data_IF_646583157927
#
_entry.id   IF_646583157927
#
_cell.length_a   1.000
_cell.length_b   1.000
_cell.length_c   1.000
_cell.angle_alpha   90.00
_cell.angle_beta   90.00
_cell.angle_gamma   90.00
#
_symmetry.space_group_name_H-M   'P 1'
#
loop_
_entity.id
_entity.type
_entity.pdbx_description
1 polymer ?
#
# COMPACT_ATOMS: atom_id res chain seq x y z
N UNK A 1 3.07 -14.08 22.56
CA UNK A 1 3.50 -14.04 21.08
C UNK A 1 2.10 -13.10 20.73
N UNK A 2 2.36 -11.97 20.48
CA UNK A 2 1.01 -11.17 19.98
C UNK A 2 0.63 -11.48 18.51
N UNK A 3 -0.33 -11.41 18.39
CA UNK A 3 -1.25 -12.11 17.18
C UNK A 3 -1.65 -10.72 16.43
N UNK A 4 -1.31 -10.24 15.07
CA UNK A 4 -1.61 -9.29 14.37
C UNK A 4 -2.79 -9.51 13.48
N UNK A 5 -3.82 -9.04 13.53
CA UNK A 5 -5.06 -9.16 12.36
C UNK A 5 -4.56 -8.08 11.32
N UNK A 6 -3.44 -8.71 10.01
CA UNK A 6 -3.34 -7.82 9.30
C UNK A 6 -4.52 -7.49 7.76
N UNK A 7 -4.86 -6.66 7.53
CA UNK A 7 -6.02 -6.19 6.35
C UNK A 7 -5.45 -5.68 5.36
N UNK A 8 -5.57 -5.57 4.31
CA UNK A 8 -5.08 -5.30 2.74
C UNK A 8 -6.67 -5.15 2.09
N UNK A 9 -6.62 -3.42 2.73
CA UNK A 9 -8.08 -2.70 1.74
C UNK A 9 -7.53 -2.42 0.31
N UNK A 10 -8.22 -2.89 -0.62
CA UNK A 10 -7.78 -2.85 -2.03
C UNK A 10 -9.02 -2.39 -2.69
N UNK A 11 -8.95 -1.77 -3.92
CA UNK A 11 -10.52 -1.30 -5.12
C UNK A 11 -11.32 -2.42 -5.51
N UNK A 12 -10.67 -3.54 -5.28
CA UNK A 12 -11.57 -4.87 -5.67
C UNK A 12 -11.62 -5.61 -5.30
N UNK A 13 -10.90 -5.63 -3.77
CA UNK A 13 -11.09 -7.07 -2.75
C UNK A 13 -10.57 -6.32 -1.71
N UNK A 14 -10.71 -6.53 -0.42
CA UNK A 14 -10.57 -7.37 0.88
C UNK A 14 -10.07 -8.12 1.63
N UNK A 15 -8.95 -8.06 2.20
CA UNK A 15 -8.22 -9.47 2.56
C UNK A 15 -7.96 -9.23 4.11
N UNK A 16 -7.48 -10.46 4.91
CA UNK A 16 -7.12 -10.31 5.75
C UNK A 16 -6.84 -11.91 6.03
N UNK A 17 -5.74 -11.93 6.90
CA UNK A 17 -5.34 -13.26 7.77
C UNK A 17 -4.35 -12.44 9.15
N UNK A 18 -4.22 -13.47 10.21
CA UNK A 18 -3.81 -13.24 11.43
C UNK A 18 -2.43 -13.60 11.07
N UNK A 19 -1.27 -12.80 11.38
CA UNK A 19 0.07 -13.15 11.50
C UNK A 19 0.75 -13.08 13.24
N UNK A 20 1.86 -14.31 13.17
CA UNK A 20 2.34 -14.12 14.47
C UNK A 20 3.26 -12.91 14.32
N UNK A 21 4.44 -13.10 15.33
CA UNK A 21 5.23 -11.77 15.75
C UNK A 21 6.39 -11.74 14.43
N UNK A 22 6.70 -12.88 13.60
CA UNK A 22 7.71 -13.26 12.61
C UNK A 22 6.90 -12.96 11.54
N UNK A 23 5.43 -11.97 11.39
CA UNK A 23 5.38 -11.96 10.29
C UNK A 23 4.23 -13.44 8.97
N UNK A 24 4.56 -14.65 9.73
CA UNK A 24 4.48 -15.82 9.32
C UNK A 24 2.53 -15.83 10.17
N UNK A 25 1.71 -16.19 9.13
CA UNK A 25 0.44 -16.29 9.01
C UNK A 25 0.16 -17.48 9.60
N UNK A 26 -0.70 -17.31 10.33
CA UNK A 26 -1.25 -18.56 11.36
C UNK A 26 -2.63 -18.81 11.72
N UNK A 27 -3.64 -18.36 10.17
CA UNK A 27 -4.82 -18.31 9.71
C UNK A 27 -4.52 -18.38 8.10
N UNK A 28 -5.52 -19.12 7.62
CA UNK A 28 -5.76 -19.13 6.24
C UNK A 28 -6.01 -17.75 5.55
N UNK A 29 -5.70 -16.90 4.43
CA UNK A 29 -6.13 -15.67 4.17
C UNK A 29 -7.46 -15.84 3.49
N UNK A 30 -8.37 -14.92 4.48
CA UNK A 30 -10.00 -14.75 3.97
C UNK A 30 -9.90 -13.61 2.99
N UNK A 31 -10.77 -13.43 2.33
CA UNK A 31 -10.68 -12.29 1.15
C UNK A 31 -12.44 -12.12 1.03
N UNK A 32 -13.30 -11.05 0.38
CA UNK A 32 -14.55 -10.86 -0.05
C UNK A 32 -14.17 -9.55 -0.88
N UNK A 33 -15.20 -9.43 -1.86
CA UNK A 33 -15.31 -8.19 -2.96
C UNK A 33 -15.77 -6.79 -2.07
N UNK A 34 -14.63 -5.66 -2.75
CA UNK A 34 -14.86 -4.58 -2.36
C UNK A 34 -16.08 -4.26 -2.85
N UNK A 35 -17.16 -3.47 -1.76
CA UNK A 35 -18.65 -3.06 -1.87
C UNK A 35 -18.18 -1.74 -3.20
N UNK A 36 -19.13 -1.35 -3.39
CA UNK A 36 -19.37 0.10 -4.32
C UNK A 36 -20.74 0.19 -4.35
N UNK A 37 -21.19 1.53 -4.20
CA UNK A 37 -20.24 2.71 -3.25
C UNK A 37 -19.53 2.20 -1.95
N UNK A 38 -18.66 3.32 -1.50
CA UNK A 38 -18.14 2.47 -0.21
C UNK A 38 -17.51 3.20 0.85
N UNK A 39 -18.88 3.73 1.26
CA UNK A 39 -18.09 5.15 2.72
C UNK A 39 -17.56 4.38 3.39
N UNK A 40 -17.23 5.31 4.92
CA UNK A 40 -16.25 4.92 5.74
C UNK A 40 -17.34 3.76 6.79
N UNK A 41 -18.38 4.08 6.79
CA UNK A 41 -18.97 2.87 7.54
C UNK A 41 -19.49 1.88 6.83
N UNK A 42 -19.33 1.41 5.16
CA UNK A 42 -19.51 0.52 4.80
C UNK A 42 -18.50 -0.41 4.93
N UNK A 43 -17.42 0.61 4.73
CA UNK A 43 -15.94 -0.25 4.66
C UNK A 43 -15.69 -0.78 6.16
N UNK A 44 -16.18 -0.36 7.34
CA UNK A 44 -16.47 -0.90 8.94
C UNK A 44 -17.03 -1.96 8.76
N UNK A 45 -18.21 -2.03 8.58
CA UNK A 45 -18.89 -3.28 7.73
C UNK A 45 -18.85 -3.85 7.31
N UNK A 46 -18.13 -3.77 6.22
CA UNK A 46 -17.07 -5.14 5.19
C UNK A 46 -16.01 -5.59 5.88
N UNK A 47 -15.40 -4.81 6.64
CA UNK A 47 -14.19 -5.45 7.73
C UNK A 47 -14.79 -6.34 8.16
N UNK A 48 -15.60 -6.35 9.54
CA UNK A 48 -16.40 -7.10 10.33
C UNK A 48 -16.72 -8.73 9.86
N UNK A 49 -17.46 -8.22 8.76
CA UNK A 49 -17.85 -9.69 7.38
C UNK A 49 -16.60 -10.35 7.12
N UNK A 50 -15.58 -9.62 6.59
CA UNK A 50 -14.10 -10.30 6.24
C UNK A 50 -13.88 -11.28 7.25
N UNK A 51 -14.10 -10.56 8.37
CA UNK A 51 -13.04 -11.26 10.26
C UNK A 51 -13.88 -11.76 10.63
N UNK A 52 -14.77 -11.97 10.33
CA UNK A 52 -15.71 -13.26 10.98
C UNK A 52 -15.26 -14.32 11.34
N UNK A 53 -14.96 -14.74 12.76
CA UNK A 53 -14.56 -16.53 12.95
C UNK A 53 -13.13 -16.22 12.57
N UNK A 54 -12.49 -15.34 12.36
CA UNK A 54 -10.58 -15.59 11.73
C UNK A 54 -10.22 -16.02 12.74
N UNK A 55 -10.51 -16.09 14.09
CA UNK A 55 -9.83 -16.57 15.20
C UNK A 55 -9.23 -15.05 16.41
N UNK A 56 -8.63 -15.54 17.12
CA UNK A 56 -8.09 -14.44 18.31
C UNK A 56 -6.98 -13.72 18.05
N UNK A 57 -7.42 -12.65 17.66
CA UNK A 57 -5.86 -11.40 17.41
C UNK A 57 -5.75 -10.53 18.87
N UNK A 58 -4.71 -8.98 19.19
CA UNK A 58 -4.70 -8.82 20.04
C UNK A 58 -4.89 -7.25 19.37
N UNK A 59 -4.18 -7.23 18.06
CA UNK A 59 -4.12 -5.67 17.19
C UNK A 59 -4.22 -5.77 15.76
N UNK A 60 -4.35 -4.86 15.19
CA UNK A 60 -5.00 -4.59 13.78
C UNK A 60 -3.90 -3.92 13.09
N UNK A 61 -3.90 -4.11 12.00
CA UNK A 61 -2.99 -3.52 11.09
C UNK A 61 -3.48 -3.40 9.39
N UNK A 62 -3.99 -1.95 9.09
CA UNK A 62 -4.92 -2.43 7.71
C UNK A 62 -3.44 -0.79 6.93
N UNK A 63 -3.65 -1.48 5.75
CA UNK A 63 -3.32 -1.21 4.59
C UNK A 63 -4.15 -0.42 4.05
N UNK A 64 -4.54 1.18 3.68
CA UNK A 64 -5.64 1.81 3.25
C UNK A 64 -4.74 2.01 1.68
N UNK A 65 -6.11 2.08 0.51
CA UNK A 65 -5.03 2.78 -1.09
C UNK A 65 -5.62 3.85 -0.87
N UNK A 66 -4.59 5.22 -0.49
CA UNK A 66 -5.06 6.35 -0.36
C UNK A 66 -3.66 7.16 0.43
N UNK A 67 -4.38 8.49 0.35
CA UNK A 67 -3.35 9.33 1.71
C UNK A 67 -3.82 9.06 3.02
N UNK A 68 -3.20 8.71 4.07
CA UNK A 68 -3.21 8.52 5.22
C UNK A 68 -2.21 9.11 6.07
N UNK A 69 -2.71 9.52 6.90
CA UNK A 69 -1.69 10.05 8.38
C UNK A 69 -2.27 10.13 9.62
N UNK A 70 -1.50 9.53 10.52
CA UNK A 70 -1.93 9.61 11.73
C UNK A 70 -3.11 9.25 11.85
N UNK A 71 -3.70 8.27 11.18
CA UNK A 71 -4.78 7.33 10.73
C UNK A 71 -5.83 7.84 10.65
N UNK A 72 -5.32 9.47 10.35
CA UNK A 72 -6.89 9.99 9.28
C UNK A 72 -6.49 10.04 7.95
N UNK A 73 -7.82 9.97 6.98
CA UNK A 73 -7.80 9.85 5.83
C UNK A 73 -7.76 11.36 5.21
N UNK A 74 -6.55 11.30 4.18
CA UNK A 74 -6.63 12.99 3.14
C UNK A 74 -7.17 12.73 1.81
N UNK A 75 -6.67 11.60 1.20
CA UNK A 75 -6.96 10.70 -0.15
C UNK A 75 -7.58 9.68 -0.40
N UNK A 76 -8.81 9.21 -0.70
CA UNK A 76 -9.47 7.75 -0.92
C UNK A 76 -9.79 7.92 -2.23
N UNK A 77 -8.91 8.07 -3.57
CA UNK A 77 -8.92 8.28 -4.99
C UNK A 77 -10.54 7.20 -5.44
N UNK A 78 -9.83 5.88 -4.74
CA UNK A 78 -10.15 4.44 -5.06
C UNK A 78 -12.12 4.43 -4.48
N UNK A 79 -12.18 4.88 -3.05
CA UNK A 79 -13.60 4.97 -2.32
C UNK A 79 -14.32 6.15 -2.61
N UNK A 80 -14.03 7.29 -3.26
CA UNK A 80 -14.48 8.64 -3.74
C UNK A 80 -15.24 8.30 -5.03
N UNK A 81 -15.86 6.76 -5.30
CA UNK A 81 -15.94 6.38 -6.89
C UNK A 81 -17.45 5.47 -6.31
N UNK A 82 -18.64 5.95 -7.05
CA UNK A 82 -19.72 5.06 -7.15
C UNK A 82 -19.72 3.83 -7.30
N UNK A 83 -18.51 3.31 -8.66
CA UNK A 83 -17.98 1.89 -9.10
C UNK A 83 -16.50 1.77 -8.91
N UNK A 84 -16.03 0.69 -8.95
CA UNK A 84 -14.73 0.91 -9.35
C UNK A 84 -14.18 1.02 -10.50
N UNK A 85 -13.02 1.86 -11.08
CA UNK A 85 -12.92 2.95 -11.84
C UNK A 85 -14.10 3.82 -12.47
N UNK A 86 -14.99 4.21 -11.61
CA UNK A 86 -16.37 4.70 -12.06
C UNK A 86 -16.03 5.92 -12.33
N UNK A 87 -16.70 7.63 -11.89
CA UNK A 87 -16.86 8.47 -11.72
C UNK A 87 -16.69 8.45 -10.15
N UNK A 88 -15.95 10.03 -10.10
CA UNK A 88 -15.84 10.75 -8.83
C UNK A 88 -17.07 11.11 -8.02
N UNK A 89 -17.73 10.56 -7.14
CA UNK A 89 -19.00 11.16 -6.34
C UNK A 89 -18.42 12.24 -5.64
N UNK A 90 -18.89 13.61 -5.58
CA UNK A 90 -18.31 14.90 -4.20
C UNK A 90 -18.57 14.21 -2.95
N UNK A 91 -20.04 13.62 -2.38
CA UNK A 91 -20.52 13.40 -1.42
C UNK A 91 -19.29 11.54 -0.56
N UNK A 92 -19.05 11.18 -1.47
CA UNK A 92 -18.13 9.87 -0.96
C UNK A 92 -16.97 10.88 -0.84
N UNK A 93 -16.11 11.67 -1.78
CA UNK A 93 -14.72 12.34 -1.20
C UNK A 93 -15.60 12.66 -0.17
N UNK A 94 -16.33 13.64 0.41
CA UNK A 94 -16.42 14.43 1.20
C UNK A 94 -16.49 13.72 2.60
N UNK A 95 -17.05 12.57 2.39
CA UNK A 95 -17.03 11.42 3.59
C UNK A 95 -16.17 10.91 3.99
N UNK A 96 -14.85 10.81 2.88
CA UNK A 96 -13.38 10.20 3.02
C UNK A 96 -12.36 11.06 3.78
N UNK A 97 -12.51 12.48 3.32
CA UNK A 97 -11.40 13.40 3.76
C UNK A 97 -11.94 13.88 4.82
N UNK A 98 -10.62 14.12 5.68
CA UNK A 98 -10.61 14.28 7.54
C UNK A 98 -11.39 13.07 8.05
N UNK A 99 -11.77 11.59 7.52
CA UNK A 99 -12.15 10.94 8.43
C UNK A 99 -11.23 10.09 9.43
N UNK A 100 -11.30 10.06 10.57
CA UNK A 100 -10.37 9.42 11.61
C UNK A 100 -10.41 7.78 11.24
N UNK A 101 -10.13 7.09 10.24
CA UNK A 101 -10.23 5.64 10.13
C UNK A 101 -9.56 4.88 11.25
N UNK A 102 -8.95 5.65 11.74
CA UNK A 102 -7.82 4.70 13.02
C UNK A 102 -8.85 4.56 14.29
N UNK A 103 -8.88 5.62 14.57
CA UNK A 103 -10.56 5.69 15.59
C UNK A 103 -11.61 4.95 15.51
N UNK A 104 -12.22 5.30 14.19
CA UNK A 104 -13.53 4.29 14.09
C UNK A 104 -13.52 2.84 13.71
N UNK A 105 -12.06 2.73 13.82
CA UNK A 105 -11.72 0.66 13.65
C UNK A 105 -11.49 0.31 15.24
N UNK A 106 -11.01 1.08 15.95
CA UNK A 106 -10.65 1.04 17.31
C UNK A 106 -11.38 0.74 18.33
N UNK A 107 -12.80 1.59 18.19
CA UNK A 107 -13.76 2.04 18.14
C UNK A 107 -14.90 0.45 18.10
N UNK A 108 -14.50 0.27 16.82
CA UNK A 108 -15.51 -0.57 16.16
C UNK A 108 -15.36 -1.63 16.57
N UNK A 109 -13.80 -2.31 16.38
CA UNK A 109 -13.34 -3.69 17.00
C UNK A 109 -12.61 -3.91 18.36
N UNK A 110 -12.90 -2.89 19.57
CA UNK A 110 -12.55 -3.04 20.79
C UNK A 110 -10.87 -2.98 20.86
N UNK A 111 -10.11 -2.95 19.69
CA UNK A 111 -8.76 -3.47 19.73
C UNK A 111 -8.00 -2.22 19.50
N UNK A 112 -6.12 -1.83 19.66
CA UNK A 112 -5.60 -1.16 19.08
C UNK A 112 -5.22 -1.56 17.37
N UNK A 113 -5.68 -0.50 16.84
CA UNK A 113 -5.42 -0.46 15.22
C UNK A 113 -4.31 0.61 15.00
N UNK A 114 -3.68 -0.05 13.97
CA UNK A 114 -2.65 1.01 13.24
C UNK A 114 -2.80 1.14 11.27
N UNK A 115 -3.47 2.14 10.94
CA UNK A 115 -3.51 2.76 9.75
C UNK A 115 -2.95 3.34 9.05
N UNK A 116 -2.06 2.77 7.58
CA UNK A 116 -1.21 3.15 6.86
C UNK A 116 -1.48 3.14 5.44
N UNK A 117 -0.53 3.96 4.65
CA UNK A 117 -0.93 3.47 3.07
C UNK A 117 -0.87 1.84 3.00
N UNK A 118 -1.35 1.54 1.95
CA UNK A 118 -0.91 -0.09 1.50
C UNK A 118 0.58 -0.35 0.90
N UNK A 119 1.41 0.63 0.20
CA UNK A 119 2.60 0.75 -0.10
C UNK A 119 3.68 0.82 1.32
N UNK A 120 2.99 2.05 2.00
CA UNK A 120 4.12 1.83 3.44
C UNK A 120 3.79 0.56 4.02
N UNK A 121 2.66 -0.05 4.11
CA UNK A 121 3.08 -1.38 4.92
C UNK A 121 3.36 -2.42 4.29
N UNK A 122 3.74 -2.16 2.82
CA UNK A 122 4.34 -3.26 1.86
C UNK A 122 6.16 -2.77 2.13
N UNK A 123 6.04 -1.45 2.09
CA UNK A 123 7.53 -1.15 2.72
C UNK A 123 8.02 -1.76 3.90
N UNK A 124 7.33 -1.45 5.19
CA UNK A 124 7.57 -1.94 6.05
C UNK A 124 8.16 -3.44 6.42
N UNK A 125 8.04 -4.65 5.48
CA UNK A 125 8.28 -5.38 5.16
C UNK A 125 9.16 -5.66 4.57
N UNK A 126 10.19 -4.81 3.87
CA UNK A 126 11.37 -4.78 3.11
C UNK A 126 12.21 -3.74 3.64
N UNK A 127 12.33 -2.93 4.18
CA UNK A 127 13.03 -1.78 5.17
C UNK A 127 14.29 -2.76 5.15
N UNK A 128 15.09 -2.07 5.09
CA UNK A 128 16.45 -3.08 5.75
C UNK A 128 17.15 -2.13 7.06
N UNK A 129 16.53 -0.60 7.18
CA UNK A 129 16.86 0.04 8.29
C UNK A 129 18.41 0.71 8.44
N UNK A 130 18.25 1.08 6.85
CA UNK A 130 20.23 1.35 6.39
C UNK A 130 20.11 2.73 5.62
N UNK A 131 20.04 3.89 6.05
CA UNK A 131 20.54 5.25 5.39
C UNK A 131 19.02 5.42 5.27
N UNK A 132 18.17 5.99 3.89
CA UNK A 132 17.28 6.50 3.36
C UNK A 132 16.92 5.14 2.09
N UNK A 133 15.93 5.00 2.10
CA UNK A 133 15.32 3.70 1.07
C UNK A 133 14.12 4.27 0.94
N UNK A 134 13.90 3.87 -0.30
CA UNK A 134 12.74 3.86 -1.40
C UNK A 134 11.78 2.72 -1.47
N UNK A 135 10.66 2.41 -1.10
CA UNK A 135 9.76 1.46 -1.74
C UNK A 135 8.86 1.43 -2.97
N UNK A 136 8.98 1.03 -4.11
CA UNK A 136 8.72 1.70 -5.49
C UNK A 136 7.72 0.20 -5.42
N UNK A 137 6.00 0.21 -5.33
CA UNK A 137 5.35 -0.92 -5.78
C UNK A 137 4.89 -0.50 -6.74
N UNK A 138 4.73 -1.43 -7.71
CA UNK A 138 4.47 -1.34 -9.23
C UNK A 138 2.94 -2.74 -9.31
N UNK A 139 1.91 -2.05 -9.59
CA UNK A 139 0.83 -2.88 -9.44
C UNK A 139 -0.23 -1.80 -10.48
N UNK A 140 -1.67 -1.82 -10.11
CA UNK A 140 -2.55 -0.84 -10.55
C UNK A 140 -1.97 0.31 -11.30
N UNK A 141 -1.70 1.44 -10.40
CA UNK A 141 -0.61 2.34 -10.09
C UNK A 141 0.56 2.36 -9.95
N UNK A 142 1.42 3.04 -9.32
CA UNK A 142 3.10 3.21 -8.74
C UNK A 142 2.31 3.94 -7.25
N UNK A 143 2.86 3.08 -6.32
CA UNK A 143 2.77 3.56 -4.59
C UNK A 143 4.13 3.62 -4.68
N UNK A 144 4.34 4.31 -3.77
CA UNK A 144 5.87 4.74 -3.05
C UNK A 144 6.09 4.46 -1.08
N UNK A 145 7.18 4.32 -0.79
CA UNK A 145 6.61 4.49 0.72
C UNK A 145 8.54 4.65 0.99
N UNK A 146 8.85 5.63 1.90
CA UNK A 146 10.37 6.08 2.26
C UNK A 146 10.33 5.93 3.90
N UNK A 147 12.08 5.39 3.93
CA UNK A 147 12.43 5.42 4.97
C UNK A 147 13.60 5.88 5.43
N UNK A 148 14.11 6.82 6.65
CA UNK A 148 14.69 6.62 7.31
C UNK A 148 15.45 6.07 8.45
N UNK A 149 16.63 5.44 8.19
CA UNK A 149 17.27 4.41 9.11
C UNK A 149 15.85 3.60 9.57
N UNK A 150 15.50 2.78 8.68
CA UNK A 150 14.42 2.28 9.40
C UNK A 150 12.81 2.78 9.68
N UNK A 151 12.94 4.30 9.90
CA UNK A 151 11.54 4.63 10.86
C UNK A 151 10.26 5.01 9.09
N UNK A 152 9.75 5.18 8.76
CA UNK A 152 8.65 5.09 8.14
C UNK A 152 8.27 6.47 7.87
N UNK A 153 8.57 7.18 6.84
CA UNK A 153 8.49 8.64 6.30
C UNK A 153 7.06 9.11 6.31
N UNK A 154 6.69 10.35 6.67
CA UNK A 154 4.95 10.41 5.79
C UNK A 154 5.13 10.44 4.47
N UNK A 155 3.85 9.87 4.23
CA UNK A 155 2.93 9.26 3.29
C UNK A 155 3.44 10.39 1.85
N UNK A 156 3.84 10.33 0.77
CA UNK A 156 3.87 10.77 -0.48
C UNK A 156 3.62 10.05 -1.80
N UNK A 157 2.32 10.72 -2.40
CA UNK A 157 2.11 10.44 -3.52
C UNK A 157 2.76 10.59 -4.84
N UNK A 158 4.30 9.93 -4.26
CA UNK A 158 4.91 9.77 -5.48
C UNK A 158 4.72 9.44 -7.03
N UNK A 159 3.94 8.56 -6.56
CA UNK A 159 3.36 7.85 -8.49
C UNK A 159 2.59 9.14 -9.18
N UNK A 160 2.21 10.13 -8.60
CA UNK A 160 1.55 11.61 -8.58
C UNK A 160 2.53 12.85 -9.55
N UNK A 161 4.31 12.13 -9.25
CA UNK A 161 5.01 13.46 -9.77
C UNK A 161 5.38 13.55 -11.08
N UNK A 162 5.42 14.59 -11.76
CA UNK A 162 5.53 14.68 -12.95
C UNK A 162 6.14 13.67 -13.75
N UNK A 163 6.80 13.22 -14.73
CA UNK A 163 7.87 12.32 -14.80
C UNK A 163 8.20 12.15 -16.71
N UNK A 164 7.64 11.94 -17.32
CA UNK A 164 7.83 11.87 -18.52
C UNK A 164 6.32 12.47 -19.94
N UNK A 165 6.74 13.32 -20.88
CA UNK A 165 5.47 13.77 -21.85
C UNK A 165 4.47 14.54 -21.36
N UNK A 166 4.30 14.97 -19.67
CA UNK A 166 3.44 15.58 -19.13
C UNK A 166 2.47 14.84 -18.45
N UNK A 167 3.21 13.52 -18.30
CA UNK A 167 2.26 12.33 -17.83
C UNK A 167 3.19 12.42 -16.49
N UNK A 168 2.44 11.79 -15.19
CA UNK A 168 2.96 11.32 -14.16
C UNK A 168 3.77 10.16 -14.17
N UNK A 169 4.27 9.57 -13.25
CA UNK A 169 4.81 7.84 -13.30
C UNK A 169 3.65 7.05 -12.85
N UNK A 170 2.48 7.08 -12.52
CA UNK A 170 1.55 6.20 -12.13
C UNK A 170 0.64 6.02 -13.81
N UNK A 171 0.71 7.35 -14.55
CA UNK A 171 0.46 7.34 -15.73
C UNK A 171 1.34 6.93 -16.38
N UNK A 172 2.16 6.80 -16.80
CA UNK A 172 3.69 5.74 -17.43
C UNK A 172 3.62 4.32 -16.81
N UNK A 173 3.40 4.05 -15.94
CA UNK A 173 4.18 2.61 -15.15
C UNK A 173 2.67 1.98 -14.97
N UNK A 174 1.46 2.37 -14.83
CA UNK A 174 1.12 1.95 -14.34
C UNK A 174 0.20 0.59 -15.12
N UNK A 175 -0.30 -0.43 -14.71
CA UNK A 175 -0.66 -1.75 -15.29
C UNK A 175 -1.82 -1.76 -16.27
N UNK A 176 -2.56 -0.39 -16.67
CA UNK A 176 -3.25 -0.76 -17.84
C UNK A 176 -2.22 -0.01 -18.66
N UNK A 177 -1.77 0.68 -18.87
CA UNK A 177 -0.44 0.91 -19.69
C UNK A 177 0.59 -0.17 -20.16
N UNK A 178 1.05 -0.84 -18.97
CA UNK A 178 2.23 -1.95 -19.28
C UNK A 178 1.72 -2.67 -20.24
N UNK A 179 -0.28 -3.29 -20.07
CA UNK A 179 -0.88 -4.43 -21.39
C UNK A 179 -1.29 -3.20 -22.58
N UNK A 180 -1.42 -1.88 -22.46
CA UNK A 180 -0.99 -1.20 -23.88
C UNK A 180 -0.03 -1.70 -24.49
N UNK A 181 1.29 -1.29 -24.17
CA UNK A 181 2.75 -1.23 -24.93
C UNK A 181 3.38 -2.32 -24.74
N UNK A 182 2.77 -3.29 -23.96
CA UNK A 182 3.95 -4.23 -24.11
C UNK A 182 4.92 -4.42 -22.94
N UNK A 183 5.67 -5.41 -21.69
CA UNK A 183 6.53 -5.86 -21.43
C UNK A 183 7.79 -5.24 -21.24
N UNK A 184 8.14 -5.04 -22.82
CA UNK A 184 9.55 -4.67 -23.23
C UNK A 184 9.87 -2.85 -23.01
N UNK A 185 8.74 -2.66 -23.71
CA UNK A 185 8.75 -1.02 -23.73
C UNK A 185 8.47 -0.61 -22.38
N UNK A 186 7.64 -1.59 -21.13
CA UNK A 186 7.35 -1.16 -20.23
C UNK A 186 8.34 -1.14 -19.21
N UNK A 187 9.33 -2.29 -19.26
CA UNK A 187 11.00 -2.35 -18.97
C UNK A 187 11.32 -1.18 -18.83
N UNK A 188 11.75 -0.41 -20.16
CA UNK A 188 12.41 0.72 -20.48
C UNK A 188 11.83 1.51 -19.73
N UNK A 189 10.33 1.82 -19.86
CA UNK A 189 10.24 2.91 -19.01
C UNK A 189 10.57 2.87 -16.98
N UNK A 190 10.39 1.53 -16.56
CA UNK A 190 10.76 1.57 -15.06
C UNK A 190 12.30 1.42 -15.53
N UNK A 191 13.42 1.41 -16.15
CA UNK A 191 14.63 1.26 -16.24
C UNK A 191 14.55 3.20 -16.20
N UNK A 192 14.02 3.77 -16.44
CA UNK A 192 14.17 5.24 -17.10
C UNK A 192 13.54 6.10 -15.85
N UNK A 193 12.69 5.49 -14.90
CA UNK A 193 12.13 5.66 -13.64
C UNK A 193 12.78 6.27 -12.57
N UNK A 194 13.77 4.81 -12.78
CA UNK A 194 15.00 4.56 -11.45
C UNK A 194 15.80 5.73 -11.34
N UNK A 195 16.37 6.39 -12.34
CA UNK A 195 17.40 7.65 -12.31
C UNK A 195 16.51 8.73 -11.94
N UNK A 196 15.46 9.27 -12.54
CA UNK A 196 14.38 10.29 -12.27
C UNK A 196 14.26 10.10 -11.19
N UNK A 197 13.93 9.07 -9.94
CA UNK A 197 13.72 9.04 -9.05
C UNK A 197 14.77 9.57 -7.95
N UNK A 198 16.02 8.68 -8.20
CA UNK A 198 17.16 9.02 -7.48
C UNK A 198 17.63 10.43 -7.46
N UNK A 199 17.55 11.34 -8.89
CA UNK A 199 17.70 12.42 -8.97
C UNK A 199 16.82 13.70 -8.04
N UNK A 200 15.61 13.44 -7.49
CA UNK A 200 15.01 13.73 -6.64
C UNK A 200 15.14 13.42 -4.94
N UNK A 201 14.99 12.18 -5.28
CA UNK A 201 14.36 11.59 -3.86
C UNK A 201 16.19 11.53 -3.15
N UNK A 202 17.12 11.06 -3.46
CA UNK A 202 18.62 10.72 -3.40
C UNK A 202 18.76 9.81 -2.39
N UNK A 203 17.93 8.64 -2.36
CA UNK A 203 17.88 7.20 -2.04
C UNK A 203 19.37 6.52 -1.92
N UNK A 204 19.35 5.51 -0.93
CA UNK A 204 20.80 5.08 -0.98
C UNK A 204 20.44 3.49 -1.31
N UNK A 205 19.09 3.40 -0.94
CA UNK A 205 18.81 1.81 -1.69
C UNK A 205 17.28 2.28 -2.36
N UNK A 206 16.86 1.66 -3.17
CA UNK A 206 15.62 0.96 -3.75
C UNK A 206 14.95 -0.04 -3.63
N UNK A 207 13.59 -0.53 -2.87
CA UNK A 207 13.09 -1.92 -3.38
C UNK A 207 11.87 -1.61 -4.32
N UNK A 208 12.05 -2.38 -5.63
CA UNK A 208 10.52 -2.25 -6.27
C UNK A 208 9.64 -3.84 -6.24
N UNK A 209 8.74 -3.69 -5.57
CA UNK A 209 7.99 -4.62 -5.01
C UNK A 209 6.35 -4.57 -6.21
N UNK A 210 5.35 -4.57 -5.54
CA UNK A 210 4.37 -4.88 -6.20
C UNK A 210 3.80 -5.92 -7.39
N UNK A 211 2.76 -6.47 -7.93
CA UNK A 211 2.31 -7.22 -8.51
C UNK A 211 3.07 -7.59 -10.40
N UNK A 212 3.40 -6.10 -10.94
CA UNK A 212 4.12 -5.93 -11.85
C UNK A 212 5.58 -6.42 -11.51
N UNK A 213 6.43 -6.31 -10.57
CA UNK A 213 7.76 -5.95 -10.41
C UNK A 213 8.30 -8.17 -10.98
N UNK A 214 7.58 -8.98 -11.02
CA UNK A 214 7.75 -9.66 -11.81
C UNK A 214 8.37 -10.16 -13.31
N UNK A 215 7.83 -8.96 -14.06
CA UNK A 215 8.54 -8.71 -15.41
C UNK A 215 9.70 -8.10 -15.28
N UNK A 216 10.32 -7.96 -14.04
CA UNK A 216 12.02 -7.07 -14.01
C UNK A 216 12.74 -8.16 -13.90
N UNK A 217 12.44 -9.40 -13.49
CA UNK A 217 13.22 -10.56 -13.14
C UNK A 217 14.56 -11.00 -13.44
N UNK A 218 14.37 -10.67 -14.84
CA UNK A 218 15.33 -11.01 -15.79
C UNK A 218 16.35 -9.70 -16.36
N UNK A 219 16.01 -8.39 -15.74
CA UNK A 219 16.47 -7.14 -16.07
C UNK A 219 17.52 -6.72 -15.29
N UNK A 220 18.50 -6.32 -15.87
CA UNK A 220 19.42 -5.70 -15.06
C UNK A 220 19.39 -4.35 -14.55
N UNK A 221 19.50 -4.55 -12.91
CA UNK A 221 19.03 -2.85 -12.38
C UNK A 221 20.18 -2.66 -11.95
N UNK A 222 20.64 -1.35 -11.27
CA UNK A 222 21.41 -0.64 -10.65
C UNK A 222 22.11 -1.45 -9.49
N UNK A 223 23.07 -1.39 -8.65
CA UNK A 223 23.19 -1.93 -7.96
C UNK A 223 22.80 -1.83 -6.24
N UNK A 224 21.99 -0.60 -6.27
CA UNK A 224 21.33 0.06 -5.35
C UNK A 224 19.81 -0.18 -5.06
N UNK A 225 19.69 -1.42 -6.48
CA UNK A 225 18.12 -1.70 -6.80
C UNK A 225 17.82 -3.23 -6.54
N UNK A 226 16.59 -3.55 -5.64
CA UNK A 226 16.55 -4.93 -5.55
C UNK A 226 15.07 -4.89 -5.79
N UNK A 227 14.75 -6.46 -6.12
CA UNK A 227 13.40 -6.53 -6.51
C UNK A 227 13.01 -7.58 -5.41
N UNK A 228 11.71 -7.12 -4.65
CA UNK A 228 11.20 -8.00 -3.57
C UNK A 228 9.96 -8.69 -3.44
N UNK A 229 9.67 -9.83 -3.58
CA UNK A 229 9.03 -10.24 -3.22
C UNK A 229 7.19 -10.00 -2.83
N UNK A 230 6.26 -10.49 -3.91
CA UNK A 230 4.63 -9.90 -3.54
C UNK A 230 3.92 -10.33 -2.00
N UNK A 231 4.88 -11.39 -1.58
CA UNK A 231 4.57 -11.78 0.11
C UNK A 231 4.75 -10.97 1.20
N UNK A 232 5.71 -9.76 0.90
CA UNK A 232 5.89 -9.03 1.48
C UNK A 232 4.93 -8.32 2.49
N UNK A 233 3.75 -8.23 2.26
CA UNK A 233 2.45 -7.52 2.60
C UNK A 233 2.10 -7.60 4.10
N UNK A 234 1.81 -8.97 3.99
CA UNK A 234 1.29 -9.26 5.83
C UNK A 234 2.23 -9.15 6.58
N UNK A 235 4.00 -9.40 6.39
CA UNK A 235 4.99 -9.02 7.29
C UNK A 235 5.11 -7.38 7.59
N UNK A 236 4.37 -6.74 6.45
CA UNK A 236 4.57 -5.54 6.75
C UNK A 236 3.94 -4.90 8.14
N UNK A 237 2.46 -5.35 7.68
CA UNK A 237 1.33 -5.39 8.90
C UNK A 237 1.31 -5.46 10.29
N UNK A 238 2.56 -6.69 10.68
CA UNK A 238 3.28 -6.43 11.85
C UNK A 238 4.44 -6.01 11.79
N UNK A 239 5.21 -5.39 11.02
CA UNK A 239 6.20 -4.19 11.39
C UNK A 239 5.76 -3.16 11.59
N UNK A 240 4.54 -2.97 11.10
CA UNK A 240 4.82 -1.45 11.60
C UNK A 240 4.33 -1.07 12.80
N UNK A 241 4.01 -2.08 13.76
CA UNK A 241 4.11 -1.40 15.18
C UNK A 241 5.62 -1.54 15.52
N UNK A 242 6.11 -1.80 14.68
CA UNK A 242 7.55 -1.73 15.17
C UNK A 242 8.70 -0.26 15.13
N UNK A 243 8.12 0.48 14.34
CA UNK A 243 8.68 1.06 13.29
C UNK A 243 8.26 2.63 14.56
N UNK A 244 9.09 3.52 14.61
CA UNK A 244 8.98 4.73 15.20
C UNK A 244 8.42 5.58 13.76
N UNK A 245 7.29 6.08 13.95
CA UNK A 245 7.02 7.19 13.59
C UNK A 245 7.87 8.64 14.10
N UNK A 246 9.12 9.33 13.07
CA UNK A 246 9.29 10.79 13.87
C UNK A 246 8.85 11.61 14.03
#
# INVERSE_FOLDING_TARGET
MTRTLCIDVGGTGLKAAICDDSGTMVTERVKIRTPYPNPPEKLIESLHELTEGIGKYERISVGFPGLVREGVVHLAMAFSRISYGGLEDADLKAAWIGFDLQTALEESFKKPVRVANDADVQGCAVATGKGFEFVMTLGTGVGGALFLNGALQPHLELGHAPFRKGETFEQQLGNLVRKEIGNERWIKRVQKAIPAYEGFLFFDHLHIGGGNSKYLVDTVLPENVSLVSNTAGLLGGVRIWDLTHN
#
